data_IF_230453003986
#
_entry.id   IF_230453003986
#
_cell.length_a   1.000
_cell.length_b   1.000
_cell.length_c   1.000
_cell.angle_alpha   90.00
_cell.angle_beta   90.00
_cell.angle_gamma   90.00
#
_symmetry.space_group_name_H-M   'P 1'
#
loop_
_entity.id
_entity.type
_entity.pdbx_description
1 polymer ?
#
# COMPACT_ATOMS: atom_id res chain seq x y z
N UNK A 1 0.14 24.33 0.57
CA UNK A 1 -0.15 23.02 1.25
C UNK A 1 1.35 22.04 1.06
N UNK A 2 2.43 22.47 1.75
CA UNK A 2 4.18 21.97 1.89
C UNK A 2 3.84 20.30 1.53
N UNK A 3 3.93 19.66 0.40
CA UNK A 3 4.20 18.50 0.04
C UNK A 3 5.23 17.98 1.10
N UNK A 4 5.18 17.06 2.19
CA UNK A 4 6.42 16.65 2.82
C UNK A 4 7.21 15.73 1.76
N UNK A 5 8.33 15.67 1.77
CA UNK A 5 9.45 15.00 0.99
C UNK A 5 9.24 13.67 1.27
N UNK A 6 8.37 12.83 0.53
CA UNK A 6 8.39 11.21 0.92
C UNK A 6 9.88 10.66 -0.61
N UNK A 7 10.00 9.76 0.27
CA UNK A 7 11.63 8.68 -0.46
C UNK A 7 10.64 7.96 -2.05
N UNK A 8 9.29 7.70 -1.76
CA UNK A 8 8.85 6.73 -2.94
C UNK A 8 7.65 7.66 -3.79
N UNK A 9 7.50 6.83 -4.95
CA UNK A 9 6.42 8.00 -5.59
C UNK A 9 5.12 6.87 -5.89
N UNK A 10 4.35 6.97 -5.91
CA UNK A 10 3.15 6.34 -6.70
C UNK A 10 3.44 5.85 -8.00
N UNK A 11 3.55 4.69 -8.09
CA UNK A 11 4.38 3.70 -9.38
C UNK A 11 5.63 3.52 -9.13
N UNK A 12 6.16 3.57 -7.97
CA UNK A 12 7.85 2.84 -7.89
C UNK A 12 7.51 1.71 -7.57
N UNK A 13 8.79 1.13 -7.72
CA UNK A 13 8.51 -0.50 -6.85
C UNK A 13 9.41 -0.67 -5.78
N UNK A 14 8.82 -1.27 -4.49
CA UNK A 14 9.08 -1.06 -3.38
C UNK A 14 9.44 -2.50 -2.42
N UNK A 15 10.28 -2.48 -1.92
CA UNK A 15 10.38 -3.95 -0.42
C UNK A 15 10.30 -3.57 0.64
N UNK A 16 9.39 -4.42 1.25
CA UNK A 16 9.31 -4.41 3.03
C UNK A 16 10.29 -5.00 3.44
N UNK A 17 11.25 -3.88 4.25
CA UNK A 17 12.13 -4.00 4.88
C UNK A 17 11.68 -4.73 6.45
N UNK A 18 10.79 -4.33 7.20
CA UNK A 18 10.62 -4.22 8.16
C UNK A 18 9.13 -4.69 8.10
N UNK A 19 8.15 -5.48 9.87
CA UNK A 19 7.50 -5.86 10.41
C UNK A 19 6.87 -7.27 9.35
N UNK A 20 5.53 -7.20 9.79
CA UNK A 20 4.70 -8.68 9.11
C UNK A 20 5.13 -9.56 7.85
N UNK A 21 4.98 -7.98 7.09
CA UNK A 21 5.42 -8.37 5.95
C UNK A 21 6.68 -8.20 5.08
N UNK A 22 7.61 -8.57 6.24
CA UNK A 22 9.12 -8.47 5.68
C UNK A 22 9.64 -9.14 4.72
N UNK A 23 9.90 -9.00 3.33
CA UNK A 23 10.83 -9.56 1.90
C UNK A 23 9.81 -9.03 1.12
N UNK A 24 8.59 -9.14 1.04
CA UNK A 24 7.87 -8.95 -0.03
C UNK A 24 7.86 -7.46 -0.35
N UNK A 25 7.90 -7.68 -2.34
CA UNK A 25 7.89 -6.52 -2.71
C UNK A 25 6.51 -6.56 -3.24
N UNK A 26 6.28 -5.00 -4.17
CA UNK A 26 5.25 -4.84 -4.85
C UNK A 26 5.17 -3.27 -5.29
N UNK A 27 4.67 -2.72 -5.90
CA UNK A 27 4.22 -1.71 -6.59
C UNK A 27 3.59 -0.93 -5.62
N UNK A 28 3.70 0.51 -5.72
CA UNK A 28 3.37 1.62 -5.01
C UNK A 28 2.11 2.18 -5.99
N UNK A 29 0.87 1.82 -4.75
CA UNK A 29 -0.39 2.32 -6.10
C UNK A 29 -0.77 4.02 -5.38
N UNK A 30 -0.54 3.97 -3.92
CA UNK A 30 -1.03 5.34 -3.40
C UNK A 30 -0.21 5.84 -2.11
N UNK A 31 0.26 6.98 -2.21
CA UNK A 31 1.28 8.11 -0.95
C UNK A 31 0.15 8.86 -0.30
N UNK A 32 0.22 8.09 0.85
CA UNK A 32 -0.43 9.60 1.99
C UNK A 32 0.73 10.31 2.49
N UNK A 33 1.32 11.08 2.36
CA UNK A 33 2.22 11.74 2.57
C UNK A 33 2.16 12.06 4.18
N UNK A 34 0.55 13.19 4.20
CA UNK A 34 0.14 13.49 5.71
C UNK A 34 0.37 12.56 6.54
N UNK A 35 -0.28 10.98 6.33
CA UNK A 35 -0.12 10.08 7.46
C UNK A 35 1.37 9.23 7.28
N UNK A 36 2.17 9.59 6.17
CA UNK A 36 3.56 8.82 6.35
C UNK A 36 3.20 7.44 6.29
N UNK A 37 2.35 7.16 4.95
CA UNK A 37 1.70 6.13 4.96
C UNK A 37 1.42 5.44 3.47
N UNK A 38 1.87 4.04 2.74
CA UNK A 38 1.96 4.11 1.01
C UNK A 38 1.03 3.18 1.09
N UNK A 39 -0.04 2.54 0.17
CA UNK A 39 -0.46 1.36 -0.08
C UNK A 39 0.43 0.64 -1.18
N UNK A 40 0.78 -0.92 -0.96
CA UNK A 40 2.01 -1.47 -1.86
C UNK A 40 0.88 -2.59 -2.16
N UNK A 41 0.54 -2.75 -3.36
CA UNK A 41 0.05 -3.89 -4.09
C UNK A 41 0.39 -5.30 -3.40
N UNK A 42 -0.78 -6.39 -3.08
CA UNK A 42 -0.53 -7.83 -2.85
C UNK A 42 0.53 -8.08 -1.23
N UNK A 43 0.73 -6.73 -1.02
CA UNK A 43 1.71 -6.86 0.43
C UNK A 43 0.67 -7.52 1.78
N UNK A 44 -0.17 -6.29 2.17
CA UNK A 44 -1.11 -5.95 3.28
C UNK A 44 -2.22 -6.54 2.65
N UNK A 45 -2.82 -7.63 2.09
CA UNK A 45 -4.41 -7.48 1.89
C UNK A 45 -5.12 -7.65 3.46
N UNK A 46 -5.77 -6.69 3.73
CA UNK A 46 -7.20 -6.81 4.41
C UNK A 46 -8.42 -7.22 4.31
N UNK A 47 -8.96 -8.05 4.35
CA UNK A 47 -10.60 -8.30 4.35
C UNK A 47 -11.25 -7.54 4.91
N UNK A 48 -12.28 -6.62 4.20
CA UNK A 48 -12.83 -5.79 4.62
C UNK A 48 -14.25 -6.81 4.22
N UNK A 49 -15.08 -6.64 5.43
CA UNK A 49 -16.35 -7.08 5.75
C UNK A 49 -17.18 -5.90 4.98
N UNK A 50 -17.80 -5.94 3.83
CA UNK A 50 -18.41 -4.92 3.19
C UNK A 50 -20.27 -5.42 3.26
N UNK A 51 -20.95 -4.82 3.80
CA UNK A 51 -22.01 -4.60 3.71
C UNK A 51 -23.09 -4.20 2.81
N UNK A 52 -23.64 -5.00 2.29
CA UNK A 52 -24.76 -4.94 1.00
C UNK A 52 -24.93 -3.81 0.45
N UNK A 53 -24.89 -3.01 -0.21
CA UNK A 53 -25.12 -1.34 -0.73
C UNK A 53 -25.37 -1.21 -2.07
N UNK A 54 -26.03 -0.57 -2.70
CA UNK A 54 -26.22 0.34 -3.99
C UNK A 54 -25.21 0.04 -4.98
N UNK A 55 -23.62 0.23 -4.08
CA UNK A 55 -22.87 -0.07 -5.48
C UNK A 55 -22.16 -1.50 -4.84
N UNK A 56 -22.50 -2.28 -3.77
CA UNK A 56 -21.88 -3.52 -3.87
C UNK A 56 -23.24 -4.28 -3.37
N UNK A 57 -23.88 -4.93 -4.75
CA UNK A 57 -25.15 -5.84 -4.39
C UNK A 57 -25.15 -6.92 -3.98
N UNK A 58 -24.15 -7.98 -4.51
CA UNK A 58 -23.92 -9.13 -3.83
C UNK A 58 -23.49 -9.18 -2.32
N UNK A 59 -23.05 -7.94 -2.06
CA UNK A 59 -21.84 -7.94 -0.51
C UNK A 59 -20.93 -8.98 0.12
N UNK A 60 -20.51 -8.71 0.87
CA UNK A 60 -19.61 -9.94 0.78
C UNK A 60 -18.27 -9.24 1.82
N UNK A 61 -16.91 -10.12 1.07
CA UNK A 61 -15.48 -10.08 1.75
C UNK A 61 -14.90 -9.46 0.45
N UNK A 62 -14.22 -8.49 0.49
CA UNK A 62 -13.46 -7.50 -0.50
C UNK A 62 -12.38 -7.37 0.20
N UNK A 63 -11.48 -8.31 -0.89
CA UNK A 63 -9.62 -8.19 -0.48
C UNK A 63 -9.54 -6.70 -0.90
N UNK A 64 -8.56 -5.96 0.02
CA UNK A 64 -8.39 -4.83 -0.20
C UNK A 64 -7.03 -4.49 0.11
N UNK A 65 -5.62 -3.66 -0.32
CA UNK A 65 -4.61 -3.28 -0.05
C UNK A 65 -4.88 -2.37 1.15
N UNK A 66 -4.02 -2.62 1.75
CA UNK A 66 -3.85 -1.76 3.48
C UNK A 66 -2.48 -0.90 3.51
N UNK A 67 -2.72 0.03 4.52
CA UNK A 67 -1.28 1.07 4.12
C UNK A 67 -0.05 0.19 5.05
N UNK A 68 0.93 0.71 4.62
CA UNK A 68 2.17 0.43 4.98
C UNK A 68 2.85 1.52 5.66
N UNK A 69 3.95 1.93 6.42
CA UNK A 69 4.34 2.87 6.53
C UNK A 69 5.79 3.08 6.19
N UNK A 70 6.08 4.39 5.52
CA UNK A 70 7.00 5.15 4.74
C UNK A 70 8.57 4.00 5.16
N UNK A 71 8.90 4.23 6.28
CA UNK A 71 9.80 3.81 7.13
C UNK A 71 10.15 2.27 6.77
N UNK A 72 9.18 1.96 6.75
CA UNK A 72 9.11 0.08 6.47
C UNK A 72 9.56 -0.23 5.13
N UNK A 73 9.42 0.44 4.13
CA UNK A 73 9.85 0.46 2.61
C UNK A 73 10.92 0.97 2.44
N UNK A 74 11.35 0.18 1.45
CA UNK A 74 12.62 0.56 0.50
C UNK A 74 12.65 0.38 -1.14
N UNK A 75 12.50 1.86 -1.84
CA UNK A 75 12.50 1.29 -2.94
C UNK A 75 13.70 0.64 -3.77
N UNK A 76 13.46 -0.13 -4.71
CA UNK A 76 13.98 -1.06 -5.16
C UNK A 76 14.73 -0.56 -6.64
N UNK A 77 15.82 -0.25 -7.04
CA UNK A 77 15.95 -0.13 -8.63
C UNK A 77 16.10 -0.97 -9.26
N UNK A 78 14.62 -1.30 -10.07
CA UNK A 78 15.47 -2.37 -10.87
C UNK A 78 16.13 -2.11 -11.90
N UNK A 79 17.55 -2.72 -11.84
CA UNK A 79 18.25 -2.71 -12.87
C UNK A 79 17.93 -3.51 -13.75
N UNK A 80 17.70 -2.64 -14.97
CA UNK A 80 17.37 -2.51 -16.28
C UNK A 80 19.15 -2.23 -17.16
#
# INVERSE_FOLDING_TARGET
>A
MSRKKTHVKPGDEVQVIAGNHKGKQGKVLEVHAEKEQVVVEGVRVMKKSVRRSEENPDGGIVDKDGPIHISNVKKIEVAS
#
